data_IF_237104720902
#
_entry.id   IF_237104720902
#
_cell.length_a   1.000
_cell.length_b   1.000
_cell.length_c   1.000
_cell.angle_alpha   90.00
_cell.angle_beta   90.00
_cell.angle_gamma   90.00
#
_symmetry.space_group_name_H-M   'P 1'
#
loop_
_entity.id
_entity.type
_entity.pdbx_description
1 polymer ?
#
# COMPACT_ATOMS: atom_id res chain seq x y z
N UNK A 1 -49.50 -5.06 42.06
CA UNK A 1 -49.04 -6.44 41.35
C UNK A 1 -48.42 -5.95 39.97
N UNK A 2 -47.44 -6.48 40.15
CA UNK A 2 -46.05 -5.83 39.04
C UNK A 2 -45.91 -7.54 37.79
N UNK A 3 -45.93 -6.71 36.75
CA UNK A 3 -46.05 -8.05 35.79
C UNK A 3 -44.71 -7.69 34.61
N UNK A 4 -43.65 -8.53 34.47
CA UNK A 4 -42.42 -8.10 33.94
C UNK A 4 -42.94 -8.09 32.10
N UNK A 5 -42.13 -7.59 31.48
CA UNK A 5 -41.63 -7.80 30.23
C UNK A 5 -40.50 -8.68 30.10
N UNK A 6 -41.32 -9.56 28.58
CA UNK A 6 -40.48 -10.88 28.15
C UNK A 6 -39.99 -10.48 26.74
N UNK A 7 -38.82 -10.85 26.22
CA UNK A 7 -38.23 -10.85 25.16
C UNK A 7 -38.29 -11.48 23.99
N UNK A 8 -38.33 -10.44 22.81
CA UNK A 8 -38.95 -10.44 21.10
C UNK A 8 -37.48 -11.63 20.67
N UNK A 9 -37.85 -12.40 20.51
CA UNK A 9 -36.87 -13.09 19.63
C UNK A 9 -36.75 -12.72 17.95
N UNK A 10 -35.29 -13.02 17.51
CA UNK A 10 -35.20 -12.11 15.95
C UNK A 10 -35.30 -13.50 14.86
N UNK A 11 -36.01 -13.26 13.92
CA UNK A 11 -36.49 -14.36 12.68
C UNK A 11 -35.11 -14.60 11.71
N UNK A 12 -35.12 -15.59 12.00
CA UNK A 12 -33.78 -15.96 11.00
C UNK A 12 -33.98 -16.07 9.55
N UNK A 13 -33.41 -15.21 8.64
CA UNK A 13 -33.02 -15.28 7.20
C UNK A 13 -33.06 -16.46 6.48
N UNK A 14 -34.62 -17.32 6.10
CA UNK A 14 -34.25 -18.31 5.70
C UNK A 14 -35.54 -18.48 4.58
N UNK A 15 -36.01 -17.67 4.11
CA UNK A 15 -36.81 -17.34 3.15
C UNK A 15 -36.90 -16.06 1.77
N UNK A 16 -36.15 -16.84 0.87
CA UNK A 16 -36.41 -15.36 -0.29
C UNK A 16 -36.66 -16.68 -1.66
N UNK A 17 -36.98 -15.48 -2.76
CA UNK A 17 -38.26 -16.45 -3.18
C UNK A 17 -37.35 -16.43 -4.84
N UNK A 18 -37.66 -17.41 -5.46
CA UNK A 18 -37.02 -18.30 -6.43
C UNK A 18 -36.17 -17.86 -7.58
N UNK A 19 -36.04 -16.08 -7.88
CA UNK A 19 -36.18 -15.35 -9.14
C UNK A 19 -35.04 -15.02 -8.93
N UNK A 20 -33.98 -14.67 -8.43
CA UNK A 20 -32.91 -13.77 -8.15
C UNK A 20 -31.87 -15.16 -8.00
N UNK A 21 -31.73 -16.25 -9.08
CA UNK A 21 -30.72 -17.28 -9.42
C UNK A 21 -30.21 -17.24 -10.62
N UNK A 22 -30.58 -16.57 -11.33
CA UNK A 22 -29.77 -16.43 -12.64
C UNK A 22 -29.12 -15.58 -13.16
N UNK A 23 -28.34 -15.26 -11.92
CA UNK A 23 -27.48 -13.74 -12.23
C UNK A 23 -25.64 -13.97 -11.40
N UNK A 24 -25.34 -15.39 -11.54
CA UNK A 24 -24.35 -16.15 -10.82
C UNK A 24 -23.31 -16.35 -11.78
N UNK A 25 -22.41 -15.92 -11.95
CA UNK A 25 -21.22 -16.54 -13.34
C UNK A 25 -20.80 -17.83 -12.85
N UNK A 26 -20.83 -18.66 -13.86
CA UNK A 26 -20.39 -20.32 -13.61
C UNK A 26 -18.48 -20.05 -12.86
N UNK A 27 -18.69 -20.26 -11.49
CA UNK A 27 -17.13 -20.09 -11.12
C UNK A 27 -17.20 -21.77 -11.27
N UNK A 28 -16.28 -21.57 -13.12
CA UNK A 28 -15.09 -22.84 -13.30
C UNK A 28 -13.80 -22.41 -12.50
N UNK A 29 -13.95 -23.81 -11.09
CA UNK A 29 -12.46 -23.65 -10.78
C UNK A 29 -11.55 -24.17 -11.51
N UNK A 30 -10.57 -23.35 -12.35
CA UNK A 30 -9.35 -23.66 -12.71
C UNK A 30 -8.62 -24.58 -11.99
N UNK A 31 -8.28 -25.75 -11.66
CA UNK A 31 -7.08 -26.18 -11.47
C UNK A 31 -5.50 -25.32 -11.61
N UNK A 32 -5.47 -25.04 -10.55
CA UNK A 32 -4.28 -24.32 -11.07
C UNK A 32 -2.61 -25.57 -11.00
N UNK A 33 -2.11 -25.32 -12.41
CA UNK A 33 -1.09 -26.55 -12.19
C UNK A 33 0.22 -25.66 -11.69
N UNK A 34 0.80 -26.80 -10.52
CA UNK A 34 1.90 -26.02 -10.31
C UNK A 34 3.19 -26.31 -11.67
N UNK A 35 3.71 -25.23 -11.87
CA UNK A 35 4.52 -24.84 -12.46
C UNK A 35 5.79 -24.95 -11.47
N UNK A 36 6.52 -25.81 -11.47
CA UNK A 36 7.78 -26.42 -10.69
C UNK A 36 8.71 -24.83 -10.52
N UNK A 37 8.69 -23.75 -10.43
CA UNK A 37 9.39 -22.73 -10.29
C UNK A 37 10.39 -23.02 -9.53
N UNK A 38 11.56 -22.90 -9.67
CA UNK A 38 13.02 -22.59 -8.28
C UNK A 38 12.46 -22.34 -7.36
N UNK A 39 13.03 -22.17 -6.27
CA UNK A 39 12.45 -22.11 -4.75
C UNK A 39 12.78 -20.48 -4.45
N UNK A 40 11.52 -19.59 -4.50
CA UNK A 40 12.17 -18.38 -4.19
C UNK A 40 13.09 -17.85 -3.18
N UNK A 41 14.09 -17.58 -3.28
CA UNK A 41 14.76 -17.16 -2.13
C UNK A 41 14.31 -16.29 -1.19
N UNK A 42 14.10 -16.77 0.00
CA UNK A 42 13.44 -16.47 1.40
C UNK A 42 13.19 -14.54 1.33
N UNK A 43 14.42 -14.01 0.85
CA UNK A 43 14.26 -13.00 1.01
C UNK A 43 13.11 -12.53 -0.12
N UNK A 44 12.36 -12.91 -1.40
CA UNK A 44 11.13 -12.53 -2.09
C UNK A 44 10.51 -12.63 -1.17
N UNK A 45 9.81 -13.57 -0.41
CA UNK A 45 9.01 -13.66 0.53
C UNK A 45 8.62 -13.04 1.31
N UNK A 46 9.82 -12.27 2.38
CA UNK A 46 9.73 -11.29 3.48
C UNK A 46 8.79 -10.12 3.02
N UNK A 47 9.25 -9.53 1.52
CA UNK A 47 8.24 -8.64 1.16
C UNK A 47 7.03 -8.36 0.95
N UNK A 48 6.20 -9.57 0.43
CA UNK A 48 5.08 -10.05 0.13
C UNK A 48 3.97 -9.53 0.87
N UNK A 49 3.85 -9.83 2.28
CA UNK A 49 3.21 -9.79 3.13
C UNK A 49 1.77 -8.26 2.96
N UNK A 50 2.60 -7.79 2.61
CA UNK A 50 2.06 -6.33 2.32
C UNK A 50 1.25 -5.21 1.74
N UNK A 51 1.42 -6.08 0.67
CA UNK A 51 0.77 -5.65 -0.96
C UNK A 51 1.73 -4.84 -1.92
N UNK A 52 3.21 -5.11 -1.07
CA UNK A 52 4.68 -4.74 -2.55
C UNK A 52 5.54 -4.17 -1.37
N UNK A 53 6.76 -3.42 -2.51
CA UNK A 53 7.86 -3.79 -1.39
C UNK A 53 7.56 -2.51 -0.10
N UNK A 54 7.93 -1.66 0.87
CA UNK A 54 7.76 -0.28 1.54
C UNK A 54 8.07 0.83 0.46
N UNK A 55 7.52 1.73 0.59
CA UNK A 55 7.73 2.98 0.17
C UNK A 55 7.99 4.24 0.87
N UNK A 56 9.17 4.99 0.34
CA UNK A 56 9.24 6.12 1.23
C UNK A 56 9.36 7.33 0.34
N UNK A 57 9.19 8.08 1.13
CA UNK A 57 9.47 9.62 0.24
C UNK A 57 10.79 10.26 0.37
N UNK A 58 11.56 10.50 -1.25
CA UNK A 58 12.94 11.04 -0.73
C UNK A 58 12.65 12.47 -2.28
N UNK A 59 13.33 13.65 -1.85
CA UNK A 59 13.18 14.37 -2.67
C UNK A 59 14.15 14.41 -4.23
N UNK A 60 15.51 13.51 -3.50
CA UNK A 60 16.68 13.18 -4.64
C UNK A 60 16.24 11.58 -4.71
N UNK A 61 16.44 11.31 -5.92
CA UNK A 61 16.40 9.89 -6.68
C UNK A 61 17.80 9.64 -7.10
N UNK A 62 18.66 8.60 -7.18
CA UNK A 62 19.46 8.12 -8.02
C UNK A 62 18.72 7.95 -9.29
N UNK A 63 19.91 8.54 -10.41
CA UNK A 63 19.11 8.33 -11.69
C UNK A 63 19.27 6.97 -12.56
N UNK A 64 20.74 6.33 -11.97
CA UNK A 64 21.23 4.75 -12.31
C UNK A 64 21.75 4.17 -11.19
N UNK A 65 21.44 2.91 -11.90
CA UNK A 65 21.85 1.50 -10.85
C UNK A 65 23.25 2.28 -10.51
N UNK A 66 23.27 1.69 -8.96
CA UNK A 66 24.42 1.87 -7.77
C UNK A 66 24.42 3.19 -7.76
N UNK A 67 23.37 3.65 -7.91
CA UNK A 67 23.56 5.23 -7.37
C UNK A 67 23.62 5.12 -5.72
N UNK A 68 23.49 6.05 -5.06
CA UNK A 68 23.44 5.60 -3.63
C UNK A 68 23.17 7.36 -2.76
N UNK A 69 21.69 7.24 -2.28
CA UNK A 69 21.21 8.46 -2.02
C UNK A 69 20.94 7.97 -0.23
N UNK A 70 20.92 9.01 0.69
CA UNK A 70 20.98 9.34 2.20
C UNK A 70 19.97 9.57 2.46
N UNK A 71 18.68 8.79 3.48
CA UNK A 71 17.86 8.95 3.73
C UNK A 71 17.46 9.66 5.36
N UNK A 72 17.40 10.64 5.57
CA UNK A 72 17.08 11.37 7.17
C UNK A 72 16.09 11.84 7.29
N UNK A 73 15.88 12.12 8.54
CA UNK A 73 14.61 12.51 8.99
C UNK A 73 13.83 11.92 9.21
N UNK A 74 12.13 11.67 9.13
CA UNK A 74 10.77 11.32 9.53
C UNK A 74 11.16 9.57 9.02
N UNK A 75 11.14 10.01 7.62
CA UNK A 75 11.32 8.82 6.67
C UNK A 75 12.48 7.58 7.12
N UNK A 76 13.85 8.17 7.76
CA UNK A 76 14.48 7.23 8.36
C UNK A 76 14.26 6.49 10.05
N UNK A 77 13.26 7.30 10.42
CA UNK A 77 12.63 6.80 11.52
C UNK A 77 11.74 5.53 11.35
N UNK A 78 10.96 6.31 10.46
CA UNK A 78 10.01 5.06 10.04
C UNK A 78 10.45 3.80 9.61
N UNK A 79 11.72 3.52 8.71
CA UNK A 79 12.57 2.80 8.21
C UNK A 79 13.27 2.02 8.88
N UNK A 80 13.44 2.72 9.98
CA UNK A 80 14.67 1.97 10.90
C UNK A 80 14.20 1.57 12.38
N UNK A 81 13.23 2.47 12.81
CA UNK A 81 12.11 2.28 14.15
C UNK A 81 11.06 1.65 14.38
N UNK A 82 10.24 1.93 12.94
CA UNK A 82 8.77 1.61 13.32
C UNK A 82 8.71 0.55 12.24
N UNK A 83 9.33 0.43 10.95
CA UNK A 83 9.38 -0.83 10.06
C UNK A 83 10.68 -2.08 10.64
N UNK A 84 11.52 -1.47 11.18
CA UNK A 84 12.47 -2.30 11.66
C UNK A 84 13.15 -3.29 11.03
N UNK A 85 13.67 -2.30 9.41
CA UNK A 85 14.33 -2.65 8.55
C UNK A 85 15.92 -2.98 8.56
N UNK A 86 16.31 -3.83 8.23
CA UNK A 86 18.04 -4.07 8.12
C UNK A 86 18.72 -3.65 6.60
N UNK A 87 19.99 -4.13 6.65
CA UNK A 87 20.91 -3.99 5.88
C UNK A 87 19.99 -5.11 4.75
N UNK A 88 20.25 -4.75 3.40
CA UNK A 88 19.91 -5.49 2.45
C UNK A 88 18.29 -5.80 2.39
N UNK A 89 17.92 -5.27 3.01
CA UNK A 89 16.40 -5.23 3.02
C UNK A 89 15.94 -4.47 1.72
N UNK A 90 15.16 -4.73 0.73
CA UNK A 90 14.50 -3.85 -0.20
C UNK A 90 13.46 -3.31 0.02
N UNK A 91 13.35 -1.72 -0.54
CA UNK A 91 12.24 -0.65 -0.88
C UNK A 91 12.23 -0.08 -1.78
N UNK A 92 11.00 0.96 -2.19
CA UNK A 92 11.04 1.81 -3.35
C UNK A 92 10.87 3.39 -2.02
N UNK A 93 12.14 4.38 -3.59
CA UNK A 93 12.38 5.67 -3.14
C UNK A 93 11.42 6.17 -4.05
N UNK A 94 10.07 7.26 -3.82
CA UNK A 94 9.09 7.87 -4.81
C UNK A 94 9.57 9.92 -4.42
N UNK A 95 9.56 10.48 -5.34
CA UNK A 95 9.74 11.64 -5.26
C UNK A 95 8.56 12.53 -5.70
N UNK A 96 7.88 12.09 -5.44
CA UNK A 96 5.94 12.82 -5.45
C UNK A 96 6.00 13.26 -6.76
N UNK A 97 7.11 13.74 -8.17
CA UNK A 97 6.86 13.78 -9.30
C UNK A 97 6.78 13.17 -10.30
N UNK A 98 6.42 11.34 -9.86
CA UNK A 98 6.45 10.46 -10.36
C UNK A 98 7.90 9.66 -10.69
N UNK A 99 8.49 10.27 -10.38
CA UNK A 99 10.33 9.33 -9.94
C UNK A 99 9.70 8.22 -9.18
N UNK A 100 10.08 6.76 -9.46
CA UNK A 100 10.45 5.68 -8.33
C UNK A 100 11.71 5.07 -8.90
N UNK A 101 12.37 4.06 -7.73
CA UNK A 101 13.46 3.94 -7.87
C UNK A 101 13.39 2.74 -6.58
N UNK A 102 13.41 1.60 -7.49
CA UNK A 102 13.75 0.38 -6.21
C UNK A 102 15.35 0.10 -6.03
N UNK A 103 15.51 -0.52 -4.88
CA UNK A 103 16.83 -0.65 -4.62
C UNK A 103 16.88 -1.21 -3.07
N UNK A 104 17.89 -1.35 -2.25
CA UNK A 104 18.29 -1.92 -0.86
C UNK A 104 18.84 -0.97 -0.32
N UNK A 105 18.64 -1.06 0.95
CA UNK A 105 19.20 -1.07 2.20
C UNK A 105 20.55 -0.70 2.03
N UNK A 106 22.39 -0.60 2.07
CA UNK A 106 23.30 -0.75 2.50
C UNK A 106 23.56 -0.64 3.47
N UNK A 107 22.99 0.53 4.21
CA UNK A 107 23.81 0.79 5.68
C UNK A 107 22.28 1.27 6.01
N UNK A 108 23.11 1.37 7.79
CA UNK A 108 21.98 1.81 8.64
C UNK A 108 22.73 2.48 9.54
N UNK A 109 23.13 4.04 9.66
CA UNK A 109 23.32 4.40 11.34
C UNK A 109 22.84 5.46 11.99
N UNK A 110 23.36 6.28 12.82
CA UNK A 110 22.22 6.75 13.75
C UNK A 110 21.64 8.29 13.18
N UNK A 111 22.43 8.46 11.93
CA UNK A 111 22.14 10.00 11.37
C UNK A 111 20.90 9.69 9.88
N UNK A 112 20.98 8.51 9.44
CA UNK A 112 20.06 8.18 8.49
C UNK A 112 20.63 6.63 8.05
N UNK A 113 19.80 6.32 6.79
CA UNK A 113 20.14 4.96 6.12
C UNK A 113 20.43 4.83 4.41
N UNK A 114 21.59 4.64 4.16
CA UNK A 114 22.11 4.83 2.79
C UNK A 114 21.06 3.88 2.17
N UNK A 115 20.64 4.38 1.08
CA UNK A 115 20.12 3.48 -0.12
C UNK A 115 20.48 3.35 -1.43
N UNK A 116 21.02 2.36 -1.94
CA UNK A 116 21.78 1.50 -3.16
C UNK A 116 20.41 1.33 -3.96
N UNK A 117 20.56 2.46 -5.76
CA UNK A 117 19.83 1.70 -6.48
C UNK A 117 19.99 0.45 -6.87
N UNK A 118 18.96 -0.37 -7.34
CA UNK A 118 19.42 -1.62 -8.00
C UNK A 118 18.91 -1.74 -9.13
N UNK A 119 18.15 -0.78 -9.28
CA UNK A 119 17.74 -0.30 -10.81
C UNK A 119 17.90 1.05 -11.30
N UNK A 120 17.72 1.25 -12.43
CA UNK A 120 17.67 2.75 -12.81
C UNK A 120 16.18 3.50 -12.69
N UNK A 121 16.34 4.83 -12.62
CA UNK A 121 15.37 5.79 -12.29
C UNK A 121 14.12 5.63 -13.19
N UNK A 122 12.66 5.08 -12.61
CA UNK A 122 11.54 4.67 -13.50
C UNK A 122 10.95 6.08 -13.22
N UNK A 123 10.14 6.36 -14.38
CA UNK A 123 9.55 7.66 -14.45
C UNK A 123 7.64 7.01 -14.90
N UNK A 124 7.15 6.74 -13.64
CA UNK A 124 5.42 6.40 -13.62
C UNK A 124 4.80 7.55 -14.42
N UNK A 125 3.88 7.85 -15.63
CA UNK A 125 3.14 8.69 -15.90
C UNK A 125 2.05 7.74 -15.52
N UNK A 126 0.94 8.91 -15.22
CA UNK A 126 -0.14 8.66 -15.12
C UNK A 126 -0.73 7.75 -16.15
N UNK A 127 -1.97 6.98 -15.61
CA UNK A 127 -2.64 6.34 -17.27
C UNK A 127 -3.90 7.06 -17.25
N UNK A 128 -3.96 7.37 -18.21
CA UNK A 128 -5.38 7.84 -18.44
C UNK A 128 -5.50 9.27 -18.34
N UNK A 129 -6.54 10.10 -18.55
CA UNK A 129 -6.66 11.77 -18.74
C UNK A 129 -6.52 12.21 -17.60
N UNK A 130 -5.22 13.52 -17.38
CA UNK A 130 -5.08 13.93 -16.39
C UNK A 130 -5.77 15.46 -16.19
N UNK A 131 -6.78 15.18 -15.06
CA UNK A 131 -7.72 15.90 -14.66
C UNK A 131 -7.02 16.80 -13.31
N UNK A 132 -6.83 18.45 -13.63
CA UNK A 132 -6.66 19.04 -12.13
C UNK A 132 -7.32 18.71 -11.17
N UNK A 133 -7.74 18.11 -10.46
CA UNK A 133 -9.08 18.05 -9.76
C UNK A 133 -8.80 18.86 -8.21
N UNK A 134 -9.51 20.20 -8.04
CA UNK A 134 -8.71 21.05 -7.04
C UNK A 134 -10.05 20.88 -6.01
N UNK A 135 -9.75 20.39 -4.47
CA UNK A 135 -10.71 19.98 -4.07
C UNK A 135 -10.94 20.78 -2.40
N UNK A 136 -12.38 21.87 -2.49
CA UNK A 136 -11.90 22.77 -1.40
C UNK A 136 -13.07 22.82 -0.73
N UNK A 137 -12.59 22.68 1.04
CA UNK A 137 -13.64 22.19 2.37
C UNK A 137 -13.21 23.16 2.94
N UNK A 138 -14.20 23.62 3.39
CA UNK A 138 -13.89 24.74 5.20
C UNK A 138 -13.86 23.95 6.26
N UNK A 139 -13.30 24.49 7.40
CA UNK A 139 -12.24 24.24 7.95
C UNK A 139 -13.21 22.98 9.39
N UNK A 140 -12.62 22.00 8.98
CA UNK A 140 -13.65 20.58 9.71
C UNK A 140 -12.97 20.26 11.38
N UNK A 141 -14.02 20.57 12.34
CA UNK A 141 -13.74 19.93 13.68
C UNK A 141 -13.31 18.48 13.51
N UNK A 142 -12.42 17.85 15.00
CA UNK A 142 -12.37 17.14 15.24
C UNK A 142 -11.66 15.79 14.49
N UNK A 143 -10.83 16.64 13.83
CA UNK A 143 -9.07 15.79 13.17
C UNK A 143 -9.86 15.29 11.85
N UNK A 144 -11.65 15.73 11.34
CA UNK A 144 -12.14 14.85 10.05
C UNK A 144 -11.17 15.56 8.45
N UNK A 145 -10.52 16.20 9.24
CA UNK A 145 -9.61 17.10 8.15
C UNK A 145 -8.81 16.14 7.92
N UNK A 146 -7.73 15.18 8.42
CA UNK A 146 -6.63 14.52 8.25
C UNK A 146 -7.35 13.47 7.45
N UNK A 147 -8.61 12.46 7.90
CA UNK A 147 -9.28 11.69 6.96
C UNK A 147 -9.63 12.33 6.10
N UNK A 148 -10.02 12.83 5.56
CA UNK A 148 -10.58 13.27 4.25
C UNK A 148 -9.94 13.57 3.35
N UNK A 149 -8.64 14.24 3.42
CA UNK A 149 -7.23 14.00 3.20
C UNK A 149 -6.76 12.47 2.50
N UNK A 150 -6.74 12.20 3.80
CA UNK A 150 -6.05 11.03 3.30
C UNK A 150 -7.00 9.93 1.85
N UNK A 151 -8.81 9.87 2.29
CA UNK A 151 -9.40 9.77 1.02
C UNK A 151 -9.28 10.61 0.04
N UNK A 152 -9.37 11.79 -0.27
CA UNK A 152 -9.06 12.74 -1.36
C UNK A 152 -7.88 11.78 -2.56
N UNK A 153 -6.54 12.11 -1.19
CA UNK A 153 -5.35 11.53 -1.94
C UNK A 153 -5.64 9.71 -2.27
N UNK A 154 -6.34 9.05 -1.99
CA UNK A 154 -6.31 8.11 -2.48
C UNK A 154 -7.52 7.98 -3.89
N UNK A 155 -8.25 8.84 -4.06
CA UNK A 155 -9.66 8.37 -5.00
C UNK A 155 -9.47 9.82 -6.29
N UNK A 156 -8.10 10.56 -5.92
CA UNK A 156 -8.13 11.44 -7.01
C UNK A 156 -6.81 10.85 -7.67
N UNK A 157 -6.12 10.23 -7.25
CA UNK A 157 -5.18 9.42 -7.92
C UNK A 157 -5.42 8.50 -8.92
N UNK A 158 -6.46 7.65 -9.22
CA UNK A 158 -7.21 6.45 -9.77
C UNK A 158 -8.28 7.52 -10.66
#
# INVERSE_FOLDING_TARGET
>A
MMRALAAASRPLFSDLPSLVRSWLPTSSFKSFATVSSSPPSDLNLRNQSRGGLPRFFSDDLPSRKGGVVRVQGSEFWHMAKVLRLKQEDRVELFNGKGGLVEGCIQSIDKTGVDFIAQEDQKVILPQGMQWQVFAAFGTLKGGRADWLIEKCTVCIYF
#
